data_IF_453896341764
#
_entry.id   IF_453896341764
#
_cell.length_a   1.000
_cell.length_b   1.000
_cell.length_c   1.000
_cell.angle_alpha   90.00
_cell.angle_beta   90.00
_cell.angle_gamma   90.00
#
_symmetry.space_group_name_H-M   'P 1'
#
loop_
_entity.id
_entity.type
_entity.pdbx_description
1 polymer ?
#
# COMPACT_ATOMS: atom_id res chain seq x y z
N UNK A 1 15.90 -9.31 12.66
CA UNK A 1 16.14 -10.97 11.89
C UNK A 1 15.78 -11.30 11.02
N UNK A 2 13.95 -10.99 10.93
CA UNK A 2 13.87 -12.19 9.25
C UNK A 2 14.10 -11.28 8.34
N UNK A 3 14.05 -9.99 7.92
CA UNK A 3 14.53 -9.10 6.96
C UNK A 3 16.31 -9.71 6.31
N UNK A 4 17.29 -9.88 7.33
CA UNK A 4 18.63 -10.40 7.12
C UNK A 4 18.72 -12.06 6.73
N UNK A 5 17.19 -12.41 7.42
CA UNK A 5 17.31 -14.24 6.40
C UNK A 5 17.46 -14.06 4.98
N UNK A 6 16.81 -13.00 4.64
CA UNK A 6 16.42 -13.09 2.91
C UNK A 6 17.74 -13.09 2.38
N UNK A 7 18.57 -12.12 2.77
CA UNK A 7 19.93 -12.11 2.45
C UNK A 7 20.25 -13.58 2.46
N UNK A 8 20.43 -14.51 3.77
CA UNK A 8 20.80 -16.29 3.55
C UNK A 8 20.44 -16.99 2.50
N UNK A 9 19.41 -16.38 2.45
CA UNK A 9 18.48 -17.20 1.05
C UNK A 9 18.92 -16.92 0.20
N UNK A 10 19.02 -15.53 -0.22
CA UNK A 10 19.87 -15.27 -1.93
C UNK A 10 21.17 -15.94 -1.42
N UNK A 11 22.27 -15.84 -0.64
CA UNK A 11 23.24 -16.32 -0.78
C UNK A 11 23.29 -17.96 -0.89
N UNK A 12 22.49 -18.79 -0.05
CA UNK A 12 22.39 -19.98 -0.26
C UNK A 12 21.65 -20.39 -1.69
N UNK A 13 20.94 -19.99 -2.65
CA UNK A 13 20.57 -20.03 -3.95
C UNK A 13 21.87 -19.66 -4.78
N UNK A 14 22.83 -18.46 -4.72
CA UNK A 14 23.90 -18.02 -4.94
C UNK A 14 24.70 -18.92 -5.49
N UNK A 15 24.97 -19.69 -3.98
CA UNK A 15 26.03 -21.26 -4.34
C UNK A 15 25.60 -22.24 -4.40
N UNK A 16 24.26 -22.47 -5.17
CA UNK A 16 23.92 -23.73 -5.53
C UNK A 16 24.04 -23.27 -7.00
N UNK A 17 23.70 -22.26 -7.30
CA UNK A 17 23.64 -21.96 -9.18
C UNK A 17 25.41 -21.85 -9.40
N UNK A 18 26.13 -21.77 -8.32
CA UNK A 18 28.12 -21.77 -8.80
C UNK A 18 28.15 -23.05 -8.85
N UNK A 19 27.67 -23.96 -7.96
CA UNK A 19 28.10 -24.94 -7.57
C UNK A 19 27.95 -25.74 -8.70
N UNK A 20 26.54 -25.57 -9.26
CA UNK A 20 26.31 -26.18 -10.26
C UNK A 20 26.36 -25.39 -12.04
N UNK A 21 27.70 -24.78 -12.17
CA UNK A 21 27.88 -23.84 -13.16
C UNK A 21 29.23 -24.84 -13.92
N UNK A 22 28.67 -25.22 -15.24
CA UNK A 22 29.49 -25.82 -16.19
C UNK A 22 29.82 -27.15 -15.76
N UNK A 23 29.52 -28.09 -14.27
CA UNK A 23 29.39 -29.31 -14.76
C UNK A 23 29.55 -29.96 -15.35
N UNK A 24 30.25 -31.02 -16.19
CA UNK A 24 30.14 -32.15 -17.28
C UNK A 24 29.12 -32.99 -16.69
N UNK A 25 28.41 -33.73 -17.47
CA UNK A 25 27.69 -34.81 -17.40
C UNK A 25 28.56 -36.61 -16.67
N UNK A 26 27.90 -37.22 -15.87
CA UNK A 26 26.57 -37.07 -15.68
C UNK A 26 26.30 -36.24 -13.91
N UNK A 27 27.00 -37.43 -12.94
CA UNK A 27 27.44 -37.16 -11.65
C UNK A 27 28.89 -36.79 -11.39
N UNK A 28 28.49 -35.87 -10.88
CA UNK A 28 29.74 -34.92 -9.99
C UNK A 28 29.94 -35.40 -8.64
N UNK A 29 31.01 -34.96 -7.88
CA UNK A 29 30.98 -35.27 -6.34
C UNK A 29 30.60 -34.03 -5.90
N UNK A 30 30.95 -32.89 -6.21
CA UNK A 30 30.76 -31.40 -6.57
C UNK A 30 29.18 -31.07 -5.82
N UNK A 31 28.48 -32.14 -6.38
CA UNK A 31 26.89 -32.09 -6.57
C UNK A 31 26.91 -32.38 -4.58
N UNK A 32 27.69 -32.77 -3.98
CA UNK A 32 26.99 -33.29 -2.74
C UNK A 32 27.27 -32.08 -1.49
N UNK A 33 27.47 -30.92 -2.03
CA UNK A 33 27.22 -29.59 -1.91
C UNK A 33 25.89 -28.94 -1.99
N UNK A 34 24.53 -29.38 -2.76
CA UNK A 34 23.90 -29.26 -3.00
C UNK A 34 22.72 -29.05 -1.23
N UNK A 35 23.12 -30.04 -0.59
CA UNK A 35 22.41 -30.73 0.35
C UNK A 35 22.11 -29.43 1.82
N UNK A 36 23.55 -28.77 1.66
CA UNK A 36 23.37 -28.08 3.18
C UNK A 36 22.65 -26.89 2.71
N UNK A 37 23.06 -26.22 1.60
CA UNK A 37 22.02 -25.02 1.27
C UNK A 37 20.54 -24.93 1.44
N UNK A 38 20.34 -26.26 0.67
CA UNK A 38 18.77 -26.49 0.62
C UNK A 38 18.43 -26.88 1.87
N UNK A 39 18.90 -27.43 2.92
CA UNK A 39 18.46 -27.51 4.31
C UNK A 39 18.16 -26.71 5.31
N UNK A 40 19.59 -25.72 5.31
CA UNK A 40 19.24 -24.19 5.83
C UNK A 40 18.66 -23.44 5.09
N UNK A 41 17.85 -23.31 4.02
CA UNK A 41 16.96 -22.51 3.53
C UNK A 41 15.63 -23.40 4.12
N UNK A 42 15.28 -24.23 4.03
CA UNK A 42 14.14 -24.76 4.45
C UNK A 42 13.98 -24.74 5.85
N UNK A 43 14.77 -24.60 6.74
CA UNK A 43 14.99 -24.68 8.34
C UNK A 43 14.62 -23.09 8.37
N UNK A 44 15.28 -22.44 7.67
CA UNK A 44 15.38 -21.08 7.86
C UNK A 44 13.62 -20.54 7.21
N UNK A 45 13.29 -21.01 6.08
CA UNK A 45 11.80 -20.70 5.93
C UNK A 45 10.77 -21.06 6.94
N UNK A 46 10.82 -22.66 7.46
CA UNK A 46 10.22 -23.27 8.37
C UNK A 46 10.05 -22.30 9.61
N UNK A 47 11.22 -21.77 10.33
CA UNK A 47 11.43 -20.76 11.54
C UNK A 47 10.93 -19.75 11.32
N UNK A 48 10.88 -19.29 9.85
CA UNK A 48 10.25 -17.82 9.75
C UNK A 48 9.12 -17.70 10.04
N UNK A 49 7.90 -18.73 9.05
CA UNK A 49 6.66 -18.84 9.10
C UNK A 49 6.00 -19.32 10.55
N UNK A 50 6.55 -20.38 11.34
CA UNK A 50 6.29 -20.14 12.56
C UNK A 50 6.44 -19.15 13.49
N UNK A 51 7.59 -18.15 13.80
CA UNK A 51 7.38 -16.58 14.18
C UNK A 51 6.36 -15.97 13.01
N UNK A 52 6.00 -15.41 12.16
CA UNK A 52 5.03 -15.13 11.56
C UNK A 52 3.93 -14.87 11.48
N UNK A 53 3.57 -16.46 11.59
CA UNK A 53 2.24 -16.48 11.88
C UNK A 53 1.37 -16.27 12.99
N UNK A 54 2.30 -16.58 14.11
CA UNK A 54 1.60 -16.04 15.11
C UNK A 54 1.19 -14.41 16.07
N UNK A 55 3.13 -13.91 15.35
CA UNK A 55 2.98 -12.57 15.17
C UNK A 55 1.48 -11.83 14.76
N UNK A 56 1.58 -12.20 13.43
CA UNK A 56 0.64 -11.67 12.57
C UNK A 56 -0.70 -11.50 13.13
N UNK A 57 -1.69 -12.88 13.61
CA UNK A 57 -2.36 -13.23 14.56
C UNK A 57 -2.78 -12.54 15.67
N UNK A 58 -1.70 -11.58 16.52
CA UNK A 58 -1.73 -11.48 17.82
C UNK A 58 -1.73 -9.86 18.00
N UNK A 59 -1.25 -9.57 16.51
CA UNK A 59 -1.10 -8.21 16.09
C UNK A 59 -2.46 -7.22 16.50
N UNK A 60 -1.56 -6.03 17.33
CA UNK A 60 -3.07 -5.27 17.39
C UNK A 60 -2.90 -3.97 16.86
N UNK A 61 -4.29 -3.81 15.76
CA UNK A 61 -4.34 -2.09 15.24
C UNK A 61 -4.54 -1.40 16.44
N UNK A 62 -4.05 -0.21 15.98
CA UNK A 62 -4.05 0.82 16.83
C UNK A 62 -4.85 1.89 15.75
N UNK A 63 -6.88 1.82 15.55
CA UNK A 63 -7.09 2.34 14.31
C UNK A 63 -7.45 3.64 14.51
N UNK A 64 -7.63 4.53 15.71
CA UNK A 64 -7.35 5.85 16.26
C UNK A 64 -6.00 6.70 15.53
N UNK A 65 -4.85 6.02 15.67
CA UNK A 65 -3.61 6.00 15.42
C UNK A 65 -3.74 6.11 13.81
N UNK A 66 -3.71 5.30 12.75
CA UNK A 66 -3.52 4.88 11.63
C UNK A 66 -5.14 5.94 10.78
N UNK A 67 -6.32 5.94 11.76
CA UNK A 67 -6.95 7.18 10.43
C UNK A 67 -6.83 8.36 11.01
N UNK A 68 -6.24 8.67 11.91
CA UNK A 68 -5.39 10.16 12.07
C UNK A 68 -4.51 10.43 11.09
N UNK A 69 -3.58 9.34 11.42
CA UNK A 69 -2.07 9.04 10.39
C UNK A 69 -2.80 9.22 8.60
N UNK A 70 -3.99 8.37 8.46
CA UNK A 70 -4.17 8.86 6.91
C UNK A 70 -5.19 9.74 6.51
N UNK A 71 -5.55 11.02 7.35
CA UNK A 71 -6.69 11.89 7.03
C UNK A 71 -5.24 13.25 7.62
N UNK A 72 -3.86 12.71 7.78
CA UNK A 72 -2.76 14.16 7.52
C UNK A 72 -1.93 13.93 5.84
N UNK A 73 -1.52 14.45 5.58
CA UNK A 73 -0.56 14.57 4.30
C UNK A 73 -1.74 14.77 3.19
N UNK A 74 -2.70 15.62 2.75
CA UNK A 74 -3.71 15.75 2.32
C UNK A 74 -3.78 14.60 0.82
N UNK A 75 -3.89 13.39 1.56
CA UNK A 75 -4.42 12.01 0.63
C UNK A 75 -5.32 12.17 0.11
N UNK A 76 -6.35 12.74 0.55
CA UNK A 76 -7.82 13.26 -0.52
C UNK A 76 -7.54 14.83 -1.51
N UNK A 77 -6.25 15.25 -1.63
CA UNK A 77 -6.30 16.36 -2.81
C UNK A 77 -6.48 15.83 -3.79
N UNK A 78 -6.24 14.17 -4.23
CA UNK A 78 -6.74 13.86 -5.52
C UNK A 78 -8.18 13.52 -5.79
N UNK A 79 -9.01 13.34 -4.72
CA UNK A 79 -10.51 13.48 -4.58
C UNK A 79 -11.00 14.74 -5.12
N UNK A 80 -10.14 15.85 -4.53
CA UNK A 80 -10.55 16.84 -4.16
C UNK A 80 -10.56 17.52 -6.07
N UNK A 81 -9.74 17.41 -6.84
CA UNK A 81 -9.27 17.06 -8.43
C UNK A 81 -10.26 16.26 -9.28
N UNK A 82 -10.27 15.21 -8.16
CA UNK A 82 -11.16 14.78 -9.31
C UNK A 82 -13.02 15.08 -9.32
N UNK A 83 -13.38 15.77 -8.14
CA UNK A 83 -14.97 16.43 -7.71
C UNK A 83 -14.62 17.21 -8.92
N UNK A 84 -13.66 18.56 -8.93
CA UNK A 84 -13.33 19.54 -9.57
C UNK A 84 -13.54 19.14 -11.15
N UNK A 85 -13.05 17.87 -11.31
CA UNK A 85 -12.89 17.96 -13.20
C UNK A 85 -14.27 17.08 -13.35
N UNK A 86 -15.27 16.46 -12.25
CA UNK A 86 -16.94 16.40 -12.36
C UNK A 86 -17.38 17.40 -12.46
N UNK A 87 -17.66 18.14 -11.71
CA UNK A 87 -18.02 19.57 -11.85
C UNK A 87 -17.70 20.61 -13.46
N UNK A 88 -16.78 19.69 -14.27
CA UNK A 88 -16.66 20.48 -15.46
C UNK A 88 -15.35 21.35 -15.75
N UNK A 89 -14.25 21.13 -14.68
CA UNK A 89 -12.86 22.24 -14.65
C UNK A 89 -12.12 21.01 -15.55
N UNK A 90 -11.12 21.31 -16.42
CA UNK A 90 -10.17 20.35 -17.24
C UNK A 90 -9.33 19.95 -16.06
N UNK A 91 -8.79 18.24 -16.31
CA UNK A 91 -7.97 18.16 -14.99
C UNK A 91 -6.40 18.91 -14.85
N UNK A 92 -6.01 19.65 -15.72
CA UNK A 92 -4.96 20.48 -15.25
C UNK A 92 -4.89 21.88 -14.50
N UNK A 93 -6.29 22.15 -14.90
CA UNK A 93 -7.21 23.31 -13.98
C UNK A 93 -6.63 23.08 -12.68
N UNK A 94 -8.00 22.01 -12.42
CA UNK A 94 -7.89 21.09 -11.35
C UNK A 94 -7.11 20.94 -10.05
N UNK A 95 -6.18 20.46 -10.92
CA UNK A 95 -4.55 19.92 -10.40
C UNK A 95 -3.89 21.19 -9.84
N UNK A 96 -3.91 22.46 -10.29
CA UNK A 96 -3.38 23.72 -10.36
C UNK A 96 -4.43 24.39 -8.94
N UNK A 97 -5.19 24.51 -9.12
CA UNK A 97 -6.53 24.79 -8.01
C UNK A 97 -5.84 24.36 -6.58
N UNK A 98 -6.26 22.73 -6.73
CA UNK A 98 -5.85 21.80 -5.65
C UNK A 98 -4.62 22.22 -5.22
N UNK A 99 -3.68 22.32 -5.36
CA UNK A 99 -2.08 22.75 -5.67
C UNK A 99 -2.03 23.68 -4.81
N UNK A 100 -2.85 24.96 -5.30
CA UNK A 100 -3.03 25.95 -4.40
C UNK A 100 -3.75 25.75 -2.87
N UNK A 101 -4.74 25.54 -3.14
CA UNK A 101 -5.14 24.98 -1.77
C UNK A 101 -4.47 24.09 -0.55
N UNK A 102 -3.96 23.37 -1.54
CA UNK A 102 -2.92 22.28 -0.12
C UNK A 102 -1.68 23.37 -0.15
N UNK A 103 -1.08 24.17 -0.84
CA UNK A 103 -0.12 24.71 -0.47
C UNK A 103 -0.64 25.58 1.28
N UNK A 104 -1.96 26.78 0.68
CA UNK A 104 -2.81 27.29 1.63
C UNK A 104 -2.78 26.07 3.03
N UNK A 105 -2.82 25.67 2.94
CA UNK A 105 -3.49 24.32 4.22
C UNK A 105 -2.16 24.21 4.72
N UNK A 106 -1.13 24.20 3.93
CA UNK A 106 -0.01 23.96 4.79
C UNK A 106 0.58 25.58 5.79
N UNK A 107 0.48 26.46 4.84
CA UNK A 107 0.96 27.66 5.33
C UNK A 107 -0.24 28.14 6.50
N UNK A 108 -1.23 28.03 6.69
CA UNK A 108 -2.26 27.84 7.55
C UNK A 108 -2.54 26.70 8.91
N UNK A 109 -1.55 25.63 8.67
CA UNK A 109 -1.77 24.32 9.24
C UNK A 109 -3.20 23.90 9.69
N UNK A 110 -3.68 23.51 8.42
CA UNK A 110 -5.27 22.94 8.40
C UNK A 110 -5.02 22.05 7.14
N UNK A 111 -6.09 21.27 7.45
CA UNK A 111 -6.50 19.77 6.24
C UNK A 111 -7.28 20.74 5.18
N UNK A 112 -7.32 19.94 4.50
CA UNK A 112 -8.67 20.46 3.34
C UNK A 112 -9.94 20.53 3.43
N UNK A 113 -10.27 19.16 4.85
CA UNK A 113 -11.29 18.76 5.88
C UNK A 113 -12.31 20.37 6.19
N UNK A 114 -11.18 21.32 7.06
CA UNK A 114 -10.81 21.93 7.85
C UNK A 114 -11.20 23.34 7.08
N UNK A 115 -10.84 23.76 5.74
CA UNK A 115 -11.30 25.09 5.01
C UNK A 115 -12.63 25.33 5.60
N UNK A 116 -12.79 26.67 5.48
CA UNK A 116 -14.41 27.27 5.41
C UNK A 116 -14.78 27.36 3.81
N UNK A 117 -15.97 27.20 3.64
CA UNK A 117 -16.80 27.61 2.19
C UNK A 117 -16.09 29.02 1.71
N UNK A 118 -15.88 29.86 2.62
CA UNK A 118 -15.28 30.93 2.23
C UNK A 118 -14.35 31.20 2.06
N UNK A 119 -12.93 30.27 2.40
CA UNK A 119 -12.18 30.24 1.88
C UNK A 119 -11.52 29.39 0.55
N UNK A 120 -12.67 28.40 0.67
CA UNK A 120 -12.71 27.01 -0.49
C UNK A 120 -13.36 28.41 -1.80
N UNK A 121 -14.00 29.10 -1.52
CA UNK A 121 -14.75 30.26 -2.41
C UNK A 121 -13.65 31.20 -3.54
N UNK A 122 -12.24 31.68 -2.68
CA UNK A 122 -11.29 32.08 -2.96
C UNK A 122 -10.27 31.37 -3.98
N UNK A 123 -10.57 30.05 -4.06
CA UNK A 123 -9.96 29.06 -5.13
C UNK A 123 -10.81 28.51 -6.44
N UNK A 124 -12.17 28.95 -6.18
CA UNK A 124 -12.91 28.55 -7.85
C UNK A 124 -14.53 28.53 -6.89
N UNK A 125 -15.11 29.31 -7.91
CA UNK A 125 -16.45 29.25 -7.63
C UNK A 125 -17.56 27.91 -7.67
N UNK A 126 -16.98 27.09 -8.33
CA UNK A 126 -17.89 25.52 -8.68
C UNK A 126 -17.46 24.94 -7.12
N UNK A 127 -16.72 25.01 -6.24
CA UNK A 127 -16.61 24.36 -4.71
C UNK A 127 -17.93 24.38 -3.94
N UNK A 128 -18.81 23.78 -3.62
CA UNK A 128 -20.09 23.83 -3.20
C UNK A 128 -20.10 23.19 -2.06
N UNK A 129 -21.35 23.12 -0.87
CA UNK A 129 -21.11 22.23 0.42
C UNK A 129 -20.67 21.07 0.44
N UNK A 130 -20.97 20.09 -0.96
CA UNK A 130 -20.81 18.92 -1.23
C UNK A 130 -19.23 18.49 -1.26
N UNK A 131 -18.32 19.63 -1.22
CA UNK A 131 -17.09 19.10 -1.05
C UNK A 131 -16.94 18.49 -0.23
N UNK A 132 -17.03 18.59 1.45
CA UNK A 132 -16.66 17.97 2.37
C UNK A 132 -17.45 16.53 2.51
N UNK A 133 -18.21 16.29 2.15
CA UNK A 133 -18.22 14.52 1.85
C UNK A 133 -17.52 14.15 0.65
N UNK A 134 -17.29 14.39 -0.95
CA UNK A 134 -16.60 14.06 -1.46
C UNK A 134 -14.87 13.70 -0.48
N UNK A 135 -14.37 14.60 -0.22
CA UNK A 135 -13.09 14.57 0.30
C UNK A 135 -12.92 14.03 1.36
N UNK A 136 -14.12 13.69 2.19
CA UNK A 136 -13.85 12.35 3.77
C UNK A 136 -13.31 11.78 2.93
N UNK A 137 -12.37 11.01 4.27
CA UNK A 137 -12.11 9.42 3.94
C UNK A 137 -12.67 8.71 3.32
N UNK A 138 -13.97 8.56 4.67
CA UNK A 138 -14.42 7.55 4.05
C UNK A 138 -15.14 7.37 2.73
N UNK A 139 -15.46 8.67 1.93
CA UNK A 139 -15.94 8.80 0.91
C UNK A 139 -14.98 8.29 -0.32
N UNK A 140 -13.30 8.81 -0.24
CA UNK A 140 -12.77 8.52 -0.98
C UNK A 140 -12.26 7.22 -0.81
N UNK A 141 -11.82 6.22 0.19
CA UNK A 141 -12.28 5.16 0.08
C UNK A 141 -13.07 4.39 -0.42
N UNK A 142 -14.52 4.46 0.10
CA UNK A 142 -15.86 4.05 -0.63
C UNK A 142 -16.13 4.14 -2.23
N UNK A 143 -14.67 4.98 -2.57
CA UNK A 143 -14.85 5.41 -4.46
C UNK A 143 -14.17 4.33 -5.33
N UNK A 144 -13.35 3.47 -4.57
CA UNK A 144 -11.91 2.68 -5.58
C UNK A 144 -12.32 1.39 -5.08
N UNK A 145 -13.47 1.14 -6.37
CA UNK A 145 -14.75 -0.33 -6.05
C UNK A 145 -14.19 -0.84 -7.16
N UNK A 146 -12.77 -0.42 -8.25
CA UNK A 146 -12.15 -1.36 -9.30
C UNK A 146 -11.74 -2.68 -8.20
N UNK A 147 -11.33 -3.68 -9.64
CA UNK A 147 -10.71 -4.63 -9.01
C UNK A 147 -9.46 -4.78 -8.09
N UNK A 148 -9.24 -4.98 -7.61
CA UNK A 148 -8.04 -4.91 -6.12
C UNK A 148 -8.29 -3.46 -5.62
N UNK A 149 -9.28 -2.73 -5.36
CA UNK A 149 -9.15 -1.26 -5.37
C UNK A 149 -9.35 -1.51 -3.38
N UNK A 150 -9.09 -0.80 -2.58
CA UNK A 150 -9.24 -0.65 -1.31
C UNK A 150 -10.27 0.02 -0.99
N UNK A 151 -11.63 -0.22 -1.47
CA UNK A 151 -12.86 0.20 -1.33
C UNK A 151 -13.12 -1.55 -0.48
N UNK A 152 -14.07 -1.35 0.66
CA UNK A 152 -14.71 -1.88 1.61
C UNK A 152 -15.06 -3.33 0.53
N UNK A 153 -15.67 -3.03 -0.12
CA UNK A 153 -17.04 -3.91 -0.99
C UNK A 153 -15.83 -4.90 -2.16
N UNK A 154 -14.64 -4.30 -2.68
CA UNK A 154 -13.79 -4.47 -3.12
C UNK A 154 -12.61 -5.65 -2.43
N UNK A 155 -12.37 -4.83 -1.34
CA UNK A 155 -11.68 -5.83 0.09
C UNK A 155 -12.44 -7.00 0.69
N UNK A 156 -13.78 -6.70 0.64
CA UNK A 156 -14.35 -7.87 1.16
C UNK A 156 -14.23 -9.27 0.13
N UNK A 157 -14.43 -8.80 -1.62
CA UNK A 157 -14.74 -9.68 -2.29
C UNK A 157 -12.71 -10.69 -2.13
N UNK A 158 -11.84 -9.74 -2.31
CA UNK A 158 -10.77 -10.01 -2.05
C UNK A 158 -10.46 -11.15 -1.11
N UNK A 159 -11.30 -10.87 0.26
CA UNK A 159 -10.67 -11.64 1.18
C UNK A 159 -11.80 -12.98 1.12
N UNK A 160 -12.63 -13.24 0.35
CA UNK A 160 -13.41 -14.67 -0.42
C UNK A 160 -12.47 -15.20 -1.38
N UNK A 161 -12.63 -14.25 -2.55
CA UNK A 161 -11.20 -14.94 -3.11
C UNK A 161 -9.90 -15.71 -2.94
N UNK A 162 -9.05 -14.84 -1.10
CA UNK A 162 -8.24 -15.59 -1.02
C UNK A 162 -8.57 -16.66 -0.11
N UNK A 163 -9.69 -16.90 0.59
CA UNK A 163 -10.15 -17.90 1.73
C UNK A 163 -10.53 -19.21 0.52
N UNK A 164 -11.24 -19.08 -0.62
CA UNK A 164 -11.48 -19.96 -1.72
C UNK A 164 -10.12 -20.72 -2.35
N UNK A 165 -8.98 -19.76 -2.05
CA UNK A 165 -7.80 -20.52 -2.57
C UNK A 165 -7.25 -20.96 -2.05
N UNK A 166 -7.28 -20.65 -0.51
CA UNK A 166 -6.41 -21.63 0.52
C UNK A 166 -7.19 -23.07 1.16
N UNK A 167 -8.40 -23.14 0.72
CA UNK A 167 -8.83 -24.30 0.98
C UNK A 167 -8.71 -25.28 -0.04
#
# INVERSE_FOLDING_TARGET
KMRGKGGRMYGNLMAMLTIMKGIPLAYNTDMSEDKEQVYDSMDTLQASLRIMAPMIEKMVILAENTRAAAARGFSNATDMADYLVRKGIPFREAHHIVGSAVNYCIKHKKMLEELTMEEFSTFDNKIEKDIYESISLEACIKARMSYGGTGPDAVKKQIEIAKSLLK
#
